data_IF_296041424433
#
_entry.id   IF_296041424433
#
_cell.length_a   1.000
_cell.length_b   1.000
_cell.length_c   1.000
_cell.angle_alpha   90.00
_cell.angle_beta   90.00
_cell.angle_gamma   90.00
#
_symmetry.space_group_name_H-M   'P 1'
#
loop_
_entity.id
_entity.type
_entity.pdbx_description
1 polymer ?
#
# COMPACT_ATOMS: atom_id res chain seq x y z
N UNK A 1 57.04 -26.42 -49.74
CA UNK A 1 55.65 -27.07 -49.04
C UNK A 1 55.71 -26.83 -47.07
N UNK A 2 56.58 -25.85 -46.99
CA UNK A 2 56.61 -25.57 -45.13
C UNK A 2 56.04 -24.66 -44.39
N UNK A 3 55.26 -24.09 -45.15
CA UNK A 3 54.43 -22.48 -44.50
C UNK A 3 52.84 -23.09 -44.15
N UNK A 4 52.51 -23.67 -44.41
CA UNK A 4 51.04 -24.15 -44.09
C UNK A 4 50.95 -24.93 -42.86
N UNK A 5 51.70 -25.66 -42.19
CA UNK A 5 52.03 -26.65 -41.12
C UNK A 5 51.86 -25.72 -39.51
N UNK A 6 52.98 -24.34 -39.93
CA UNK A 6 53.50 -23.39 -38.68
C UNK A 6 51.77 -22.73 -38.66
N UNK A 7 50.88 -22.40 -39.29
CA UNK A 7 49.76 -21.47 -39.30
C UNK A 7 48.42 -22.07 -38.64
N UNK A 8 48.45 -23.49 -38.90
CA UNK A 8 47.68 -24.73 -37.86
C UNK A 8 47.75 -24.83 -36.86
N UNK A 9 49.13 -24.94 -36.40
CA UNK A 9 49.62 -24.74 -35.15
C UNK A 9 49.21 -23.82 -34.12
N UNK A 10 49.75 -22.25 -34.46
CA UNK A 10 49.46 -20.81 -33.84
C UNK A 10 47.38 -21.05 -34.17
N UNK A 11 46.74 -21.15 -34.71
CA UNK A 11 45.36 -21.30 -34.76
C UNK A 11 44.90 -22.22 -33.44
N UNK A 12 45.30 -23.62 -33.55
CA UNK A 12 44.91 -24.43 -32.48
C UNK A 12 45.57 -23.85 -31.02
N UNK A 13 46.94 -23.28 -31.22
CA UNK A 13 46.96 -22.98 -30.07
C UNK A 13 46.16 -21.78 -29.65
N UNK A 14 45.66 -20.83 -30.33
CA UNK A 14 44.77 -19.38 -29.86
C UNK A 14 43.70 -20.11 -29.88
N UNK A 15 43.16 -21.37 -30.05
CA UNK A 15 41.56 -21.66 -30.04
C UNK A 15 41.99 -21.89 -28.67
N UNK A 16 42.81 -23.16 -27.96
CA UNK A 16 42.99 -23.42 -26.73
C UNK A 16 43.23 -22.87 -25.74
N UNK A 17 43.94 -21.50 -26.09
CA UNK A 17 44.30 -20.44 -24.92
C UNK A 17 42.51 -20.38 -24.34
N UNK A 18 41.56 -19.72 -26.03
CA UNK A 18 40.96 -19.03 -25.37
C UNK A 18 39.41 -19.53 -25.26
N UNK A 19 39.87 -21.28 -25.08
CA UNK A 19 38.82 -22.20 -24.34
C UNK A 19 39.28 -22.43 -23.09
N UNK A 20 40.35 -22.45 -22.63
CA UNK A 20 40.82 -22.12 -21.49
C UNK A 20 40.71 -21.02 -20.40
N UNK A 21 40.74 -19.52 -21.52
CA UNK A 21 40.68 -18.48 -20.82
C UNK A 21 38.61 -18.19 -20.32
N UNK A 22 38.15 -19.02 -21.41
CA UNK A 22 36.57 -19.48 -20.99
C UNK A 22 36.09 -20.09 -20.12
N UNK A 23 37.35 -21.26 -19.92
CA UNK A 23 36.95 -22.27 -18.87
C UNK A 23 37.62 -21.59 -17.47
N UNK A 24 38.20 -20.83 -17.65
CA UNK A 24 38.61 -20.13 -16.41
C UNK A 24 38.16 -19.27 -15.55
N UNK A 25 37.40 -18.36 -16.68
CA UNK A 25 36.35 -17.30 -15.98
C UNK A 25 34.94 -17.85 -15.82
N UNK A 26 34.33 -19.19 -16.29
CA UNK A 26 33.28 -20.00 -15.89
C UNK A 26 33.17 -20.51 -14.61
N UNK A 27 35.19 -20.69 -14.38
CA UNK A 27 35.32 -21.35 -13.20
C UNK A 27 35.29 -20.16 -11.92
N UNK A 28 36.09 -19.21 -12.29
CA UNK A 28 36.24 -18.24 -11.66
C UNK A 28 34.30 -17.58 -11.12
N UNK A 29 33.44 -17.44 -11.89
CA UNK A 29 31.86 -17.19 -11.64
C UNK A 29 31.18 -17.93 -11.11
N UNK A 30 31.86 -19.14 -11.06
CA UNK A 30 31.01 -20.49 -10.05
C UNK A 30 32.06 -20.62 -8.40
N UNK A 31 33.49 -19.68 -8.09
CA UNK A 31 33.87 -18.97 -6.93
C UNK A 31 33.42 -18.16 -6.07
N UNK A 32 32.64 -16.92 -6.77
CA UNK A 32 32.00 -16.04 -6.00
C UNK A 32 30.51 -16.49 -5.19
N UNK A 33 29.95 -17.94 -5.32
CA UNK A 33 28.34 -18.48 -5.04
C UNK A 33 28.54 -18.76 -3.65
N UNK A 34 29.47 -18.59 -3.06
CA UNK A 34 29.43 -18.96 -1.62
C UNK A 34 30.15 -18.16 -0.55
N UNK A 35 30.64 -17.01 -0.74
CA UNK A 35 31.73 -16.29 -0.04
C UNK A 35 30.25 -14.93 0.61
N UNK A 36 30.13 -14.77 2.33
CA UNK A 36 29.54 -14.31 2.67
C UNK A 36 30.22 -12.62 2.28
N UNK A 37 28.97 -11.83 2.19
CA UNK A 37 29.27 -10.10 2.11
C UNK A 37 29.58 -9.54 3.17
N UNK A 38 30.34 -8.68 3.11
CA UNK A 38 30.09 -7.74 4.46
C UNK A 38 28.87 -7.06 4.26
N UNK A 39 28.69 -6.13 5.33
CA UNK A 39 27.27 -5.03 5.58
C UNK A 39 27.52 -3.99 4.71
N UNK A 40 28.47 -3.77 3.89
CA UNK A 40 28.85 -2.64 3.67
C UNK A 40 28.75 -2.92 1.99
N UNK A 41 28.96 -4.23 1.50
CA UNK A 41 28.61 -4.72 0.41
C UNK A 41 27.11 -5.09 -0.06
N UNK A 42 26.60 -4.97 0.94
CA UNK A 42 25.03 -5.46 0.79
C UNK A 42 24.22 -4.41 0.69
N UNK A 43 24.61 -3.00 1.73
CA UNK A 43 23.90 -2.33 1.04
C UNK A 43 24.25 -1.84 -0.01
N UNK A 44 25.76 -1.40 -0.30
CA UNK A 44 26.34 -0.89 -1.64
C UNK A 44 25.63 -1.75 -2.72
N UNK A 45 25.22 -2.72 -3.10
CA UNK A 45 24.97 -3.55 -3.70
C UNK A 45 23.16 -3.31 -4.07
N UNK A 46 22.47 -3.72 -2.72
CA UNK A 46 21.19 -3.39 -2.86
C UNK A 46 19.94 -2.47 -2.57
N UNK A 47 20.75 -1.11 -2.60
CA UNK A 47 20.26 -0.13 -1.93
C UNK A 47 19.63 0.71 -3.27
N UNK A 48 20.47 0.59 -4.55
CA UNK A 48 19.99 1.04 -5.47
C UNK A 48 18.73 0.10 -5.94
N UNK A 49 17.87 -0.74 -5.62
CA UNK A 49 17.34 -1.40 -5.81
C UNK A 49 15.82 -1.57 -4.79
N UNK A 50 16.00 -0.26 -4.19
CA UNK A 50 14.36 -0.30 -3.09
C UNK A 50 14.34 1.19 -3.27
N UNK A 51 12.62 0.98 -2.83
CA UNK A 51 12.11 2.73 -3.58
C UNK A 51 11.10 2.71 -2.38
N UNK A 52 11.10 4.00 -1.91
CA UNK A 52 9.99 4.51 -1.28
C UNK A 52 8.61 4.67 -1.80
N UNK A 53 7.48 4.20 -1.40
CA UNK A 53 5.75 3.46 -1.87
C UNK A 53 5.21 4.69 -1.67
N UNK A 54 5.00 5.33 -2.23
CA UNK A 54 3.68 6.33 -1.84
C UNK A 54 2.26 5.40 -2.08
N UNK A 55 1.00 6.03 -1.59
CA UNK A 55 -0.22 5.72 -2.16
C UNK A 55 -1.21 6.62 -1.43
N UNK A 56 -1.84 7.73 -2.26
CA UNK A 56 -2.89 8.31 -2.08
C UNK A 56 -4.18 7.81 -2.10
N UNK A 57 -4.55 7.41 -1.60
CA UNK A 57 -6.56 6.61 -1.54
C UNK A 57 -7.42 7.49 -1.32
N UNK A 58 -8.54 7.15 -1.68
CA UNK A 58 -10.22 7.45 -1.22
C UNK A 58 -11.08 6.04 -1.35
N UNK A 59 -12.34 6.16 -0.67
CA UNK A 59 -13.37 5.07 -0.79
C UNK A 59 -14.50 5.85 -1.52
N UNK A 60 -14.97 5.14 -2.39
CA UNK A 60 -16.38 6.09 -3.27
C UNK A 60 -17.41 4.25 -2.89
N UNK A 61 -18.10 4.51 -1.93
CA UNK A 61 -19.48 4.05 -2.33
C UNK A 61 -20.76 4.41 -2.95
N UNK A 62 -20.99 3.54 -4.05
CA UNK A 62 -22.18 3.39 -5.36
C UNK A 62 -23.54 3.09 -4.44
N UNK A 63 -24.49 3.71 -4.12
CA UNK A 63 -25.66 3.42 -3.13
C UNK A 63 -26.26 2.92 -4.25
N UNK A 64 -27.31 1.94 -3.46
CA UNK A 64 -28.46 1.44 -4.59
C UNK A 64 -29.28 2.41 -5.39
N UNK A 65 -29.18 3.47 -4.88
CA UNK A 65 -30.12 4.39 -5.68
C UNK A 65 -28.93 5.12 -7.02
N UNK A 66 -28.05 4.64 -7.07
CA UNK A 66 -26.81 4.99 -7.91
C UNK A 66 -26.04 6.46 -7.73
N UNK A 67 -25.96 7.23 -6.67
CA UNK A 67 -25.80 8.19 -6.02
C UNK A 67 -24.47 7.60 -4.99
N UNK A 68 -23.21 8.09 -5.32
CA UNK A 68 -22.15 8.31 -4.14
C UNK A 68 -21.89 8.48 -3.22
N UNK A 69 -21.78 8.31 -2.67
CA UNK A 69 -20.62 8.87 -1.38
C UNK A 69 -19.45 8.35 -1.24
N UNK A 70 -18.60 9.55 -0.87
CA UNK A 70 -16.98 9.32 -0.72
C UNK A 70 -16.69 9.48 0.58
N UNK A 71 -15.35 8.89 1.30
CA UNK A 71 -15.00 8.73 2.45
C UNK A 71 -13.54 8.10 2.05
N UNK A 72 -12.49 8.97 3.55
CA UNK A 72 -11.60 9.27 3.42
C UNK A 72 -10.70 7.94 4.19
N UNK A 73 -11.31 7.17 5.03
CA UNK A 73 -10.53 5.83 5.74
C UNK A 73 -11.59 5.51 6.68
N UNK A 74 -11.12 4.59 7.64
CA UNK A 74 -12.31 3.65 8.62
C UNK A 74 -11.47 4.60 10.34
N UNK A 75 -12.15 4.42 11.07
CA UNK A 75 -11.37 5.07 12.73
C UNK A 75 -11.44 3.44 13.04
N UNK A 76 -11.02 3.70 14.36
CA UNK A 76 -10.20 2.46 14.96
C UNK A 76 -11.54 1.54 15.32
N UNK A 77 -13.39 2.05 15.98
CA UNK A 77 -14.19 1.25 15.72
C UNK A 77 -14.53 0.72 14.33
N UNK A 78 -14.16 1.25 12.91
CA UNK A 78 -14.39 0.61 12.01
C UNK A 78 -15.72 1.33 10.84
N UNK A 79 -16.13 2.65 11.73
CA UNK A 79 -16.75 3.92 11.59
C UNK A 79 -16.10 4.68 10.44
N UNK A 80 -16.87 4.97 9.23
CA UNK A 80 -16.81 5.76 7.88
C UNK A 80 -15.91 6.88 8.48
N UNK A 81 -14.78 7.81 8.04
CA UNK A 81 -14.11 8.72 8.21
C UNK A 81 -14.18 9.43 7.44
N UNK A 82 -14.36 10.92 7.65
CA UNK A 82 -14.14 12.10 6.78
C UNK A 82 -14.97 11.88 5.15
N UNK A 83 -16.44 11.71 5.78
CA UNK A 83 -17.29 11.39 4.47
C UNK A 83 -17.69 12.55 3.88
N UNK A 84 -18.01 12.47 2.55
CA UNK A 84 -18.26 13.36 1.60
C UNK A 84 -19.02 12.90 0.25
N UNK A 85 -20.04 14.04 0.05
CA UNK A 85 -20.67 14.00 -1.01
C UNK A 85 -20.15 14.02 -2.87
N UNK A 86 -19.45 14.75 -2.63
CA UNK A 86 -18.65 15.09 -3.61
C UNK A 86 -17.13 14.63 -4.07
N UNK A 87 -17.05 14.19 -5.11
CA UNK A 87 -15.54 13.48 -5.08
C UNK A 87 -14.36 14.50 -5.02
N UNK A 88 -14.86 15.34 -5.36
CA UNK A 88 -13.28 16.97 -4.83
C UNK A 88 -13.14 17.28 -3.95
N UNK A 89 -14.18 16.80 -3.12
CA UNK A 89 -14.54 17.24 -1.45
C UNK A 89 -14.10 16.38 -0.33
N UNK A 90 -13.65 14.94 -0.67
CA UNK A 90 -12.47 13.72 0.17
C UNK A 90 -11.51 14.24 0.41
N UNK A 91 -11.01 14.13 1.32
CA UNK A 91 -9.77 14.10 1.77
C UNK A 91 -9.16 13.09 1.41
N UNK A 92 -7.80 12.70 0.51
CA UNK A 92 -7.02 12.07 0.03
C UNK A 92 -6.25 11.42 1.33
N UNK A 93 -6.17 10.31 1.27
CA UNK A 93 -5.04 10.13 2.84
C UNK A 93 -3.96 9.45 1.76
N UNK A 94 -3.15 9.74 2.52
CA UNK A 94 -1.33 9.27 1.91
C UNK A 94 -0.86 8.68 3.01
N UNK A 95 -0.46 7.20 2.55
CA UNK A 95 -0.11 5.90 2.79
C UNK A 95 1.64 6.17 2.15
N UNK A 96 2.86 5.36 2.95
CA UNK A 96 3.88 5.06 2.68
C UNK A 96 4.26 3.48 3.03
N UNK A 97 5.25 2.95 2.51
CA UNK A 97 5.58 2.13 2.49
C UNK A 97 7.13 1.75 1.34
N UNK A 98 7.85 0.61 1.37
CA UNK A 98 8.77 0.53 0.88
C UNK A 98 8.95 -0.51 -0.34
N UNK A 99 9.09 -0.84 -1.10
CA UNK A 99 9.53 -1.51 -2.40
C UNK A 99 10.47 -2.13 -2.68
N UNK A 100 11.07 -2.94 -3.97
CA UNK A 100 11.91 -2.67 -4.26
C UNK A 100 11.84 -3.72 -5.64
N UNK A 101 12.86 -3.35 -6.36
CA UNK A 101 12.83 -4.41 -7.67
C UNK A 101 12.98 -5.62 -8.36
N UNK A 102 12.10 -6.50 -9.21
CA UNK A 102 11.90 -7.53 -8.56
C UNK A 102 11.95 -8.57 -10.33
N UNK A 103 12.19 -7.13 -11.31
CA UNK A 103 11.98 -7.47 -12.67
C UNK A 103 12.56 -6.05 -13.39
N UNK A 104 13.39 -6.74 -14.80
CA UNK A 104 13.80 -5.52 -15.20
C UNK A 104 12.49 -4.98 -16.41
N UNK A 105 11.26 -5.23 -16.04
CA UNK A 105 10.29 -4.99 -16.82
C UNK A 105 9.43 -3.86 -15.53
N UNK A 106 10.06 -3.17 -15.12
CA UNK A 106 9.49 -2.45 -13.42
C UNK A 106 8.86 -2.83 -12.42
N UNK A 107 8.69 -3.99 -12.41
CA UNK A 107 8.24 -4.35 -10.96
C UNK A 107 8.58 -4.70 -10.22
N UNK A 108 7.96 -4.25 -9.13
CA UNK A 108 8.23 -3.91 -7.66
C UNK A 108 7.50 -4.41 -6.72
N UNK A 109 8.31 -5.47 -6.23
CA UNK A 109 7.38 -6.29 -4.88
C UNK A 109 7.58 -5.18 -3.73
N UNK A 110 5.95 -5.59 -2.98
CA UNK A 110 5.49 -4.55 -1.58
C UNK A 110 4.62 -5.40 -0.89
N UNK A 111 3.98 -4.96 0.22
CA UNK A 111 2.77 -5.39 0.83
C UNK A 111 1.49 -4.86 0.14
N UNK A 112 0.41 -5.86 -0.10
CA UNK A 112 -1.32 -5.62 -0.29
C UNK A 112 -1.85 -4.39 0.34
N UNK A 113 -1.42 -4.36 1.59
CA UNK A 113 -2.24 -2.98 2.31
C UNK A 113 -1.50 -1.90 2.57
N UNK A 114 -0.02 -1.45 1.45
CA UNK A 114 0.45 -0.77 1.45
C UNK A 114 -0.37 0.06 0.21
N UNK A 115 -0.84 -0.46 -1.08
CA UNK A 115 -1.08 -0.23 -1.88
C UNK A 115 -2.86 -0.86 -2.66
N UNK A 116 -2.92 -1.70 -1.75
CA UNK A 116 -4.57 -2.05 -2.11
C UNK A 116 -5.40 -2.38 -0.94
N UNK A 117 -6.92 -1.68 -1.46
CA UNK A 117 -7.78 -2.27 -0.17
C UNK A 117 -8.13 -3.77 0.60
N UNK A 118 -7.78 -3.73 1.89
CA UNK A 118 -7.66 -4.98 2.32
C UNK A 118 -8.88 -4.41 3.90
N UNK A 119 -10.12 -4.33 2.94
CA UNK A 119 -11.29 -3.68 4.13
C UNK A 119 -12.24 -4.84 3.46
N UNK A 120 -12.88 -5.60 4.10
CA UNK A 120 -14.07 -6.60 3.37
C UNK A 120 -15.52 -5.78 2.84
N UNK A 121 -15.86 -5.82 2.13
CA UNK A 121 -17.16 -5.13 1.86
C UNK A 121 -18.42 -5.57 2.91
N UNK A 122 -18.30 -6.64 3.33
CA UNK A 122 -19.02 -6.26 4.69
C UNK A 122 -19.45 -5.45 5.65
N UNK A 123 -17.83 -5.35 6.54
CA UNK A 123 -17.58 -4.69 7.25
C UNK A 123 -18.07 -2.59 6.77
N UNK A 124 -17.35 -2.29 5.57
CA UNK A 124 -18.00 -1.17 4.64
C UNK A 124 -19.59 -1.33 5.05
N UNK A 125 -19.96 -2.07 4.34
CA UNK A 125 -21.81 -1.98 4.13
C UNK A 125 -22.50 -1.70 6.07
N UNK A 126 -21.94 -2.72 6.77
CA UNK A 126 -21.71 -1.66 7.99
C UNK A 126 -21.96 -1.05 8.51
N UNK A 127 -20.90 -0.12 8.06
CA UNK A 127 -21.23 1.09 8.32
C UNK A 127 -21.41 2.36 7.73
N UNK A 128 -21.53 1.65 5.83
CA UNK A 128 -22.68 2.69 5.22
C UNK A 128 -23.84 2.77 6.27
N UNK A 129 -24.60 1.27 6.62
CA UNK A 129 -25.53 1.54 7.20
C UNK A 129 -25.68 2.11 8.84
N UNK A 130 -24.97 1.90 9.43
CA UNK A 130 -24.48 3.03 10.37
C UNK A 130 -24.92 4.55 10.21
N UNK A 131 -24.30 5.16 8.98
CA UNK A 131 -24.25 6.43 8.66
C UNK A 131 -25.93 6.50 7.80
N UNK A 132 -26.05 5.78 7.06
CA UNK A 132 -27.90 6.11 6.91
C UNK A 132 -28.61 6.38 8.06
N UNK A 133 -28.50 5.24 8.91
CA UNK A 133 -29.32 5.24 10.23
C UNK A 133 -29.03 6.87 11.47
N UNK A 134 -27.90 7.10 10.98
CA UNK A 134 -27.05 8.50 11.98
C UNK A 134 -28.00 9.43 10.71
N UNK A 135 -27.69 9.95 10.07
CA UNK A 135 -28.67 10.51 8.58
C UNK A 135 -30.40 10.42 8.44
N UNK A 136 -30.99 9.66 9.06
CA UNK A 136 -32.27 9.31 9.30
C UNK A 136 -32.28 10.10 10.27
N UNK A 137 -31.95 9.90 11.14
CA UNK A 137 -31.86 10.50 12.74
C UNK A 137 -31.90 12.30 13.16
N UNK A 138 -31.21 12.66 12.36
CA UNK A 138 -30.71 14.03 11.73
C UNK A 138 -32.00 14.75 11.02
N UNK A 139 -32.28 13.87 9.98
CA UNK A 139 -33.06 14.88 9.11
C UNK A 139 -34.58 14.54 10.06
N UNK A 140 -35.09 13.26 10.35
CA UNK A 140 -36.16 13.39 11.29
C UNK A 140 -36.05 14.27 12.49
N UNK A 141 -35.25 15.01 13.17
CA UNK A 141 -35.02 15.53 13.83
C UNK A 141 -35.59 17.00 13.31
N UNK A 142 -34.74 17.33 12.39
CA UNK A 142 -35.23 18.62 12.00
C UNK A 142 -36.57 18.61 11.29
N UNK A 143 -36.88 17.75 10.42
CA UNK A 143 -38.18 17.62 10.46
C UNK A 143 -39.20 18.11 11.47
N UNK A 144 -38.74 17.74 12.60
CA UNK A 144 -39.92 17.36 14.20
C UNK A 144 -39.78 18.87 14.06
N UNK A 145 -38.35 19.76 14.11
CA UNK A 145 -38.80 21.37 14.16
C UNK A 145 -39.30 22.18 13.47
N UNK A 146 -39.17 21.98 12.08
CA UNK A 146 -39.93 22.26 11.21
C UNK A 146 -41.65 22.43 11.22
N UNK A 147 -41.96 20.92 12.00
CA UNK A 147 -43.47 21.04 11.97
C UNK A 147 -43.55 21.88 13.15
N UNK A 148 -43.57 21.71 14.52
CA UNK A 148 -43.64 22.59 15.01
C UNK A 148 -43.51 24.25 14.98
N UNK A 149 -42.51 24.83 14.35
CA UNK A 149 -42.61 25.83 13.59
C UNK A 149 -43.97 26.53 12.64
N UNK A 150 -44.25 24.96 11.98
CA UNK A 150 -45.64 25.10 11.21
C UNK A 150 -46.69 25.02 12.13
N UNK A 151 -46.80 24.23 12.72
CA UNK A 151 -48.03 24.95 13.85
C UNK A 151 -48.17 26.27 14.29
N UNK A 152 -46.81 26.80 14.75
CA UNK A 152 -47.32 27.99 15.38
C UNK A 152 -47.25 29.40 13.94
N UNK A 153 -47.11 28.97 12.82
CA UNK A 153 -47.27 29.89 11.68
C UNK A 153 -48.44 29.43 11.62
N UNK A 154 -49.06 28.07 11.48
CA UNK A 154 -50.58 27.99 11.10
C UNK A 154 -51.55 28.77 12.14
N UNK A 155 -51.20 29.19 13.57
CA UNK A 155 -51.89 29.89 14.50
C UNK A 155 -52.11 30.95 14.04
N UNK A 156 -50.74 32.12 13.36
CA UNK A 156 -50.65 33.09 13.26
C UNK A 156 -51.63 33.20 12.19
N UNK A 157 -51.44 32.77 11.33
CA UNK A 157 -51.76 32.69 10.21
C UNK A 157 -53.67 32.39 9.96
N UNK A 158 -54.25 31.75 11.19
CA UNK A 158 -55.74 31.39 11.08
C UNK A 158 -56.21 32.91 11.87
N UNK A 159 -55.32 32.97 12.68
CA UNK A 159 -55.46 34.49 14.00
C UNK A 159 -55.71 35.76 12.72
N UNK A 160 -54.61 35.73 12.09
CA UNK A 160 -54.55 37.17 11.00
C UNK A 160 -56.02 36.66 9.99
N UNK A 161 -56.04 35.56 9.05
CA UNK A 161 -57.43 35.76 8.84
C UNK A 161 -58.55 35.69 9.32
N UNK A 162 -59.00 35.81 10.63
CA UNK A 162 -60.17 36.03 11.11
C UNK A 162 -60.10 37.13 12.18
N UNK A 163 -58.92 38.39 12.40
CA UNK A 163 -58.79 39.47 12.59
C UNK A 163 -59.06 40.53 11.78
N UNK A 164 -59.85 41.15 11.37
CA UNK A 164 -60.46 42.19 10.81
C UNK A 164 -59.46 43.75 10.67
N UNK A 165 -58.91 43.65 11.56
CA UNK A 165 -57.76 44.95 12.19
C UNK A 165 -56.21 44.35 11.62
N UNK A 166 -56.25 42.92 11.32
CA UNK A 166 -54.70 43.11 10.72
C UNK A 166 -54.84 43.93 9.04
N UNK A 167 -53.39 44.10 8.66
CA UNK A 167 -53.73 44.44 7.22
C UNK A 167 -53.53 43.34 6.27
N UNK A 168 -53.76 43.78 4.91
CA UNK A 168 -53.60 42.58 4.06
C UNK A 168 -51.82 42.27 4.25
N UNK A 169 -51.17 43.59 4.15
CA UNK A 169 -49.34 42.99 3.95
C UNK A 169 -49.18 42.42 5.25
N UNK A 170 -49.53 42.77 6.33
CA UNK A 170 -49.22 41.42 7.23
C UNK A 170 -50.04 40.28 7.18
N UNK A 171 -51.21 39.90 6.27
CA UNK A 171 -51.66 38.89 5.91
C UNK A 171 -50.96 38.25 5.12
N UNK A 172 -50.31 39.01 3.99
CA UNK A 172 -49.48 38.27 3.32
C UNK A 172 -48.43 37.84 3.94
N UNK A 173 -47.51 38.29 4.82
CA UNK A 173 -46.46 38.00 5.16
C UNK A 173 -46.28 36.62 5.98
N UNK A 174 -47.40 36.54 6.80
CA UNK A 174 -47.91 35.57 7.82
C UNK A 174 -48.21 34.50 7.15
N UNK A 175 -48.69 34.42 5.69
CA UNK A 175 -49.07 33.15 4.66
C UNK A 175 -47.53 33.15 4.00
N UNK A 176 -46.91 34.04 3.79
CA UNK A 176 -45.99 33.38 3.26
C UNK A 176 -44.79 32.73 3.61
N UNK A 177 -44.26 33.50 5.11
CA UNK A 177 -43.79 32.58 6.40
C UNK A 177 -44.30 31.02 6.13
N UNK A 178 -45.44 31.02 6.73
CA UNK A 178 -46.00 29.82 6.86
C UNK A 178 -46.21 28.59 5.38
N UNK A 179 -45.97 29.46 4.49
CA UNK A 179 -45.80 28.69 2.92
C UNK A 179 -44.37 28.18 2.91
N UNK A 180 -43.39 29.22 3.29
CA UNK A 180 -41.84 28.61 3.30
C UNK A 180 -41.80 27.20 4.20
N UNK A 181 -41.92 27.57 5.32
CA UNK A 181 -41.65 26.22 6.40
C UNK A 181 -42.20 25.28 5.69
N UNK A 182 -43.49 25.30 5.25
CA UNK A 182 -44.44 23.99 4.80
C UNK A 182 -43.49 23.72 3.88
N UNK A 183 -43.15 23.94 2.43
CA UNK A 183 -41.69 24.13 1.77
C UNK A 183 -40.90 23.21 1.77
N UNK A 184 -39.95 23.96 2.99
CA UNK A 184 -38.70 23.38 3.50
C UNK A 184 -39.33 21.92 4.74
N UNK A 185 -40.00 21.48 5.07
CA UNK A 185 -40.84 20.79 5.50
C UNK A 185 -40.58 19.39 4.97
N UNK A 186 -41.36 19.86 3.49
CA UNK A 186 -41.94 18.69 2.25
C UNK A 186 -40.31 18.10 1.84
N UNK A 187 -39.11 19.75 1.71
CA UNK A 187 -38.14 19.05 1.31
C UNK A 187 -36.89 17.83 2.37
N UNK A 188 -37.23 18.03 3.49
CA UNK A 188 -36.84 17.04 4.76
C UNK A 188 -37.78 15.65 4.70
N UNK A 189 -38.98 15.87 4.34
CA UNK A 189 -39.32 14.62 4.14
C UNK A 189 -39.51 13.74 3.42
N UNK A 190 -39.18 14.78 1.99
CA UNK A 190 -38.79 13.83 0.73
C UNK A 190 -36.65 13.11 1.16
N UNK A 191 -35.97 13.84 1.66
CA UNK A 191 -34.54 12.95 1.85
C UNK A 191 -34.77 12.13 3.12
N UNK A 192 -35.65 11.91 4.15
CA UNK A 192 -36.08 11.01 4.67
C UNK A 192 -36.56 9.81 4.36
N UNK A 193 -37.38 9.98 3.42
CA UNK A 193 -38.01 9.10 2.44
C UNK A 193 -36.88 8.55 0.99
N UNK A 194 -36.31 9.36 0.84
CA UNK A 194 -35.05 8.59 -0.12
C UNK A 194 -33.97 7.75 0.45
N UNK A 195 -33.85 8.38 1.41
CA UNK A 195 -32.91 7.05 2.55
C UNK A 195 -33.56 5.78 3.04
N UNK A 196 -35.05 5.47 3.02
CA UNK A 196 -35.57 4.27 2.95
C UNK A 196 -35.57 3.17 1.94
N UNK A 197 -35.20 3.80 0.70
CA UNK A 197 -35.07 3.18 -0.45
C UNK A 197 -33.40 2.51 -0.83
N UNK A 198 -32.90 3.66 0.26
CA UNK A 198 -31.20 3.10 -0.20
C UNK A 198 -30.41 1.80 0.97
N UNK A 199 -30.63 0.45 0.34
CA UNK A 199 -29.88 -0.55 0.85
C UNK A 199 -28.84 -0.92 0.93
N UNK A 200 -27.82 -0.71 1.97
CA UNK A 200 -26.74 -0.71 2.27
C UNK A 200 -25.52 -2.13 1.85
N UNK A 201 -26.33 -3.04 2.04
CA UNK A 201 -26.28 -4.53 1.57
C UNK A 201 -25.93 -4.16 -0.26
N UNK A 202 -27.26 -3.56 -0.93
CA UNK A 202 -26.65 -3.44 -2.37
C UNK A 202 -26.08 -2.23 -3.07
N UNK A 203 -24.95 -1.78 -2.00
CA UNK A 203 -23.83 -0.67 -2.56
C UNK A 203 -22.86 -1.56 -2.68
N UNK A 204 -22.12 -0.59 -4.04
CA UNK A 204 -21.23 -1.29 -4.87
C UNK A 204 -19.43 -0.18 -4.00
N UNK A 205 -18.66 -1.11 -3.28
CA UNK A 205 -17.68 -0.15 -2.39
C UNK A 205 -16.39 -0.68 -3.64
N UNK A 206 -15.72 1.02 -3.93
CA UNK A 206 -14.86 1.14 -5.08
C UNK A 206 -13.42 1.94 -4.15
N UNK A 207 -12.76 1.21 -4.61
CA UNK A 207 -11.20 2.08 -3.86
C UNK A 207 -10.38 2.65 -4.81
N UNK A 208 -10.08 3.80 -4.76
CA UNK A 208 -10.02 4.71 -5.99
C UNK A 208 -7.87 5.18 -4.73
N UNK A 209 -7.34 4.72 -5.93
CA UNK A 209 -5.99 5.03 -5.57
C UNK A 209 -5.18 5.44 -6.66
N UNK A 210 -3.76 6.32 -6.55
CA UNK A 210 -2.66 6.61 -6.94
C UNK A 210 -1.62 5.91 -6.28
N UNK A 211 -0.80 5.38 -6.88
CA UNK A 211 0.56 4.66 -6.79
C UNK A 211 1.50 5.43 -7.14
N UNK A 212 2.67 5.49 -6.40
CA UNK A 212 4.02 6.26 -7.55
C UNK A 212 5.12 6.14 -6.31
N UNK A 213 6.30 6.02 -6.72
CA UNK A 213 7.75 5.62 -6.02
C UNK A 213 8.60 6.54 -6.19
N UNK A 214 9.18 6.87 -5.05
CA UNK A 214 10.92 7.67 -5.39
C UNK A 214 11.75 6.26 -4.98
N UNK A 215 12.50 7.05 -6.11
CA UNK A 215 14.08 5.77 -6.50
C UNK A 215 14.72 6.39 -4.96
N UNK A 216 15.63 5.55 -4.56
CA UNK A 216 16.38 5.64 -3.75
C UNK A 216 17.84 6.14 -4.22
N UNK A 217 18.61 7.22 -3.30
CA UNK A 217 19.57 7.81 -4.06
C UNK A 217 19.60 8.63 -4.74
N UNK A 218 18.11 9.31 -4.90
CA UNK A 218 17.89 10.46 -5.87
C UNK A 218 17.67 11.63 -5.58
N UNK A 219 16.98 12.79 -6.23
CA UNK A 219 16.55 13.90 -5.85
C UNK A 219 15.24 14.22 -5.59
N UNK A 220 14.94 14.67 -5.46
CA UNK A 220 13.25 15.02 -5.70
C UNK A 220 12.46 16.34 -4.98
N UNK A 221 12.29 17.00 -5.62
CA UNK A 221 11.60 18.19 -4.82
C UNK A 221 10.53 18.12 -3.80
N UNK A 222 9.64 17.51 -4.48
CA UNK A 222 8.14 16.68 -3.38
C UNK A 222 7.63 15.60 -4.10
N UNK A 223 6.65 14.86 -3.26
CA UNK A 223 5.78 13.78 -3.72
C UNK A 223 5.15 14.18 -5.24
N UNK A 224 5.50 15.13 -5.67
CA UNK A 224 4.69 14.96 -7.14
C UNK A 224 5.79 14.54 -8.21
N UNK A 225 7.03 14.52 -8.06
CA UNK A 225 8.00 14.37 -8.89
C UNK A 225 7.82 12.89 -8.42
N UNK A 226 7.72 12.11 -7.75
CA UNK A 226 7.25 10.74 -7.98
C UNK A 226 7.02 9.82 -9.05
N UNK A 227 7.84 8.72 -9.41
CA UNK A 227 7.09 8.11 -10.55
C UNK A 227 6.41 6.86 -10.60
N UNK A 228 5.02 7.37 -11.24
CA UNK A 228 3.34 6.69 -11.43
C UNK A 228 3.47 4.84 -11.53
N UNK A 229 2.56 4.32 -11.02
CA UNK A 229 2.83 3.01 -10.98
C UNK A 229 1.27 2.27 -10.94
N UNK A 230 1.06 1.12 -11.49
CA UNK A 230 0.03 0.30 -11.44
C UNK A 230 0.13 -0.36 -10.78
N UNK A 231 -1.08 -1.23 -9.73
CA UNK A 231 -1.23 -2.13 -9.19
C UNK A 231 -1.17 -3.51 -9.92
N UNK A 232 -0.40 -4.29 -10.12
CA UNK A 232 -0.57 -5.72 -11.49
C UNK A 232 -1.00 -6.98 -10.33
N UNK A 233 -0.57 -7.12 -9.45
CA UNK A 233 -1.24 -8.62 -8.56
C UNK A 233 -1.36 -8.16 -7.02
N UNK A 234 -2.02 -8.60 -6.33
CA UNK A 234 -2.24 -8.87 -5.02
C UNK A 234 -2.52 -9.88 -4.71
N UNK A 235 -1.90 -10.32 -3.66
CA UNK A 235 -2.03 -11.69 -2.65
C UNK A 235 -2.69 -11.10 -0.93
N UNK A 236 -4.37 -11.20 -0.88
CA UNK A 236 -4.47 -10.82 0.69
C UNK A 236 -4.03 -11.45 1.72
N UNK A 237 -3.78 -12.96 1.20
CA UNK A 237 -3.88 -14.04 2.37
C UNK A 237 -2.59 -13.44 2.64
N UNK A 238 -1.30 -13.50 1.99
CA UNK A 238 -0.12 -13.41 2.68
C UNK A 238 0.85 -11.78 2.48
N UNK A 239 -0.47 -10.33 1.94
CA UNK A 239 -0.18 -9.24 2.13
C UNK A 239 0.48 -9.07 1.30
N UNK A 240 1.14 -9.54 0.08
CA UNK A 240 1.90 -9.13 -0.94
C UNK A 240 1.17 -8.70 -1.86
N UNK A 241 1.81 -8.09 -2.65
CA UNK A 241 1.57 -6.46 -3.71
C UNK A 241 2.46 -6.62 -4.94
N UNK A 242 2.49 -6.63 -6.82
CA UNK A 242 3.29 -6.12 -7.19
C UNK A 242 2.92 -5.28 -7.61
N UNK A 243 3.68 -4.04 -7.87
CA UNK A 243 3.36 -2.73 -8.26
C UNK A 243 4.24 -2.59 -9.88
N UNK A 244 3.92 -1.91 -10.41
CA UNK A 244 4.75 -1.93 -11.76
C UNK A 244 4.94 -0.63 -12.39
N UNK A 245 5.86 0.14 -12.73
CA UNK A 245 5.94 1.05 -13.44
C UNK A 245 5.60 1.74 -15.10
N UNK A 246 4.70 2.64 -14.74
CA UNK A 246 4.25 2.79 -16.56
C UNK A 246 4.77 2.97 -17.21
N UNK A 247 5.95 2.99 -17.53
CA UNK A 247 6.73 2.81 -18.55
C UNK A 247 7.42 1.30 -19.11
N UNK A 248 7.10 0.72 -17.56
CA UNK A 248 7.56 -1.02 -17.64
C UNK A 248 8.89 -0.99 -17.94
N UNK A 249 9.55 -0.49 -17.69
CA UNK A 249 11.41 -0.39 -17.38
C UNK A 249 11.78 -0.57 -15.65
N UNK A 250 12.46 -0.91 -15.80
CA UNK A 250 13.74 -0.80 -14.82
C UNK A 250 14.72 0.48 -14.71
N UNK A 251 15.37 1.35 -14.36
CA UNK A 251 15.87 1.89 -14.64
C UNK A 251 17.51 1.10 -15.07
N UNK A 252 18.51 1.15 -15.87
CA UNK A 252 19.61 0.15 -15.74
C UNK A 252 20.40 0.24 -15.07
N UNK A 253 20.56 1.62 -13.69
CA UNK A 253 21.18 1.59 -12.48
C UNK A 253 20.58 1.15 -11.30
N UNK A 254 19.64 0.85 -11.32
CA UNK A 254 18.91 -0.12 -10.15
C UNK A 254 19.04 -2.01 -9.91
N UNK A 255 19.46 -1.82 -9.02
CA UNK A 255 19.33 -3.16 -8.86
C UNK A 255 18.19 -3.94 -8.45
N UNK A 256 18.18 -4.96 -9.18
CA UNK A 256 16.91 -6.25 -9.62
C UNK A 256 17.27 -7.34 -8.24
N UNK A 257 16.16 -7.47 -7.41
CA UNK A 257 16.39 -8.30 -6.07
C UNK A 257 15.90 -10.01 -7.02
N UNK A 258 16.93 -10.63 -6.89
CA UNK A 258 16.58 -11.96 -7.92
C UNK A 258 15.25 -13.14 -6.27
N UNK A 259 14.44 -13.54 -7.36
CA UNK A 259 13.64 -14.50 -6.42
C UNK A 259 14.40 -15.82 -7.06
N UNK A 260 15.39 -16.61 -5.74
CA UNK A 260 15.44 -17.99 -6.19
C UNK A 260 15.02 -19.01 -6.12
N UNK A 261 15.07 -19.70 -7.27
CA UNK A 261 14.16 -21.38 -6.92
C UNK A 261 14.01 -21.84 -6.55
N UNK A 262 14.71 -21.80 -4.99
CA UNK A 262 14.36 -22.85 -4.30
C UNK A 262 14.38 -21.76 -3.08
N UNK A 263 13.46 -21.54 -1.51
CA UNK A 263 13.65 -20.51 -0.57
C UNK A 263 15.08 -20.55 -0.12
N UNK A 264 15.60 -20.03 0.00
CA UNK A 264 17.15 -19.99 0.57
C UNK A 264 17.12 -20.59 2.47
N UNK A 265 16.18 -20.24 2.57
CA UNK A 265 15.65 -20.54 4.23
C UNK A 265 15.05 -22.07 4.30
N UNK A 266 15.06 -22.64 3.53
CA UNK A 266 14.31 -24.12 3.72
C UNK A 266 15.25 -24.98 3.09
N UNK A 267 17.20 -24.58 2.35
CA UNK A 267 17.63 -25.81 1.90
C UNK A 267 18.54 -25.69 2.80
N UNK A 268 17.84 -26.89 3.32
CA UNK A 268 18.47 -27.94 4.62
C UNK A 268 19.73 -28.87 4.36
N UNK A 269 20.91 -28.85 4.17
CA UNK A 269 21.88 -29.66 3.96
C UNK A 269 22.32 -30.34 5.08
N UNK A 270 22.38 -31.61 5.19
CA UNK A 270 23.02 -32.15 6.60
C UNK A 270 24.06 -31.77 6.74
N UNK A 271 24.65 -31.87 5.60
CA UNK A 271 26.30 -31.44 5.80
C UNK A 271 26.80 -30.29 7.12
N UNK A 272 25.74 -29.34 6.68
CA UNK A 272 25.43 -27.82 7.76
C UNK A 272 25.27 -28.12 9.08
N UNK A 273 24.61 -29.25 9.26
CA UNK A 273 24.40 -29.55 11.01
C UNK A 273 25.46 -29.92 11.72
N UNK A 274 26.57 -30.57 11.05
CA UNK A 274 27.71 -31.31 11.64
C UNK A 274 28.41 -29.54 11.71
N UNK A 275 28.66 -28.60 11.06
CA UNK A 275 29.52 -27.26 10.84
C UNK A 275 28.69 -26.25 11.06
N UNK A 276 27.23 -26.15 11.52
CA UNK A 276 26.19 -25.70 11.92
C UNK A 276 26.75 -25.32 13.73
N UNK A 277 26.87 -26.76 14.92
CA UNK A 277 27.58 -26.94 16.02
C UNK A 277 28.61 -25.98 16.16
N UNK A 278 29.64 -25.31 15.26
CA UNK A 278 30.53 -24.37 15.20
C UNK A 278 30.46 -23.51 14.39
N UNK A 279 29.12 -22.91 13.88
CA UNK A 279 29.06 -21.57 12.92
C UNK A 279 27.48 -21.46 13.45
N UNK A 280 26.82 -21.56 14.81
CA UNK A 280 25.58 -21.43 14.83
C UNK A 280 25.47 -19.66 14.90
N UNK A 281 26.40 -18.67 15.05
CA UNK A 281 25.77 -17.24 14.96
C UNK A 281 25.97 -16.55 13.39
N UNK A 282 26.68 -17.05 12.30
CA UNK A 282 26.39 -16.53 11.43
C UNK A 282 25.29 -16.44 10.24
N UNK A 283 24.50 -17.37 10.34
CA UNK A 283 23.29 -17.76 9.44
C UNK A 283 22.09 -17.36 9.67
N UNK A 284 21.94 -16.44 11.28
CA UNK A 284 21.19 -15.98 11.31
C UNK A 284 21.08 -14.61 11.37
N UNK A 285 22.04 -14.05 10.80
CA UNK A 285 21.66 -12.45 10.78
C UNK A 285 21.49 -11.88 9.38
N UNK A 286 20.24 -11.22 9.47
CA UNK A 286 19.73 -10.59 8.39
C UNK A 286 19.95 -8.97 8.17
N UNK A 287 19.80 -8.64 7.15
CA UNK A 287 19.64 -7.40 6.73
C UNK A 287 18.68 -6.64 6.12
N UNK A 288 17.76 -5.27 6.31
CA UNK A 288 16.89 -4.93 5.98
C UNK A 288 16.89 -3.22 5.11
N UNK A 289 16.52 -3.18 4.17
CA UNK A 289 16.31 -1.51 3.91
C UNK A 289 15.24 -1.49 3.74
N UNK A 290 15.07 -0.42 4.31
CA UNK A 290 13.35 0.38 4.26
C UNK A 290 13.58 1.87 4.56
N UNK A 291 12.25 2.75 4.14
CA UNK A 291 12.17 3.86 4.31
C UNK A 291 11.06 4.18 5.89
N UNK A 292 11.48 3.52 6.90
CA UNK A 292 10.65 4.43 8.24
C UNK A 292 10.33 5.37 8.19
N UNK A 293 9.42 5.82 8.87
CA UNK A 293 8.68 6.81 8.76
C UNK A 293 8.03 7.65 7.61
N UNK A 294 8.57 6.46 6.17
CA UNK A 294 8.12 7.59 4.68
C UNK A 294 8.83 8.56 4.55
N UNK A 295 8.67 9.86 3.98
CA UNK A 295 9.24 11.00 3.93
C UNK A 295 9.79 11.97 4.71
N UNK A 296 9.69 11.61 6.43
CA UNK A 296 9.74 12.54 7.43
C UNK A 296 11.62 12.08 7.08
N UNK A 297 11.89 10.66 7.22
CA UNK A 297 13.30 10.42 7.29
C UNK A 297 13.90 10.15 5.98
N UNK A 298 13.22 9.61 5.05
CA UNK A 298 13.63 9.65 3.51
C UNK A 298 14.24 10.71 2.98
N UNK A 299 13.38 11.83 3.22
CA UNK A 299 14.29 12.83 2.37
C UNK A 299 14.81 13.69 3.20
N UNK A 300 16.04 13.88 2.14
CA UNK A 300 17.20 14.60 3.02
C UNK A 300 18.06 15.39 1.99
N UNK A 301 18.75 16.27 2.59
CA UNK A 301 19.48 17.16 2.00
C UNK A 301 20.46 16.68 0.86
N UNK A 302 20.31 15.16 0.96
CA UNK A 302 21.18 14.42 0.26
C UNK A 302 20.75 13.18 -0.88
N UNK A 303 19.52 13.90 -0.64
CA UNK A 303 18.14 13.25 -1.83
C UNK A 303 17.46 12.20 -0.71
N UNK A 304 16.77 10.98 -1.41
CA UNK A 304 15.60 9.99 -1.00
C UNK A 304 17.14 8.93 -0.46
N UNK A 305 17.13 9.03 0.97
CA UNK A 305 17.81 7.79 1.83
C UNK A 305 16.50 6.53 2.46
N UNK A 306 17.06 5.53 1.92
CA UNK A 306 16.49 4.14 2.81
C UNK A 306 17.51 4.06 4.32
N UNK A 307 17.13 3.31 4.79
CA UNK A 307 17.60 3.11 6.11
C UNK A 307 18.56 1.67 5.76
N UNK A 308 19.39 1.13 6.37
CA UNK A 308 19.81 0.19 6.51
C UNK A 308 20.16 -0.66 8.02
N UNK A 309 19.52 -1.48 8.12
CA UNK A 309 19.30 -2.03 9.83
C UNK A 309 19.92 -4.00 9.72
N UNK A 310 20.06 -4.13 10.95
CA UNK A 310 20.44 -5.69 10.95
C UNK A 310 19.93 -5.80 11.91
N UNK A 311 19.49 -7.59 11.50
CA UNK A 311 19.13 -8.09 13.11
C UNK A 311 19.51 -9.77 13.42
N UNK A 312 18.54 -10.67 13.95
CA UNK A 312 18.59 -11.87 13.79
C UNK A 312 17.50 -12.43 13.91
N UNK A 313 17.71 -13.94 13.50
CA UNK A 313 16.02 -14.67 12.77
C UNK A 313 15.59 -15.15 14.47
N UNK A 314 14.90 -15.03 14.98
CA UNK A 314 14.42 -15.26 16.28
C UNK A 314 13.14 -16.65 15.79
N UNK A 315 12.60 -16.60 15.05
CA UNK A 315 11.55 -17.98 14.51
C UNK A 315 11.64 -17.81 13.28
N UNK A 316 10.97 -18.96 12.66
CA UNK A 316 10.63 -19.78 11.55
C UNK A 316 9.83 -20.42 11.77
N UNK A 317 8.32 -20.68 10.44
CA UNK A 317 7.80 -20.90 10.12
C UNK A 317 7.50 -21.15 8.47
N UNK A 318 6.51 -21.88 8.40
CA UNK A 318 6.63 -22.53 6.79
C UNK A 318 6.24 -21.16 5.86
N UNK A 319 5.48 -20.39 6.63
CA UNK A 319 4.84 -19.10 6.11
C UNK A 319 5.98 -17.53 6.14
N UNK A 320 6.11 -17.70 7.66
CA UNK A 320 6.70 -16.14 8.33
C UNK A 320 7.91 -16.66 9.15
N UNK A 321 8.70 -15.63 8.82
CA UNK A 321 10.03 -15.32 9.72
C UNK A 321 9.97 -14.38 10.89
N UNK A 322 10.26 -14.60 12.47
CA UNK A 322 10.68 -13.40 13.34
C UNK A 322 11.75 -13.49 13.48
N UNK A 323 11.93 -11.62 13.35
CA UNK A 323 13.68 -11.17 13.79
C UNK A 323 13.24 -9.72 14.10
N UNK A 324 14.61 -9.71 14.95
CA UNK A 324 14.93 -8.26 15.84
C UNK A 324 15.17 -7.10 14.34
N UNK A 325 15.63 -6.98 13.37
CA UNK A 325 15.68 -6.27 13.06
C UNK A 325 14.54 -5.10 13.61
N UNK A 326 14.96 -3.83 13.60
CA UNK A 326 13.67 -2.69 14.05
C UNK A 326 13.10 -2.04 12.54
N UNK A 327 11.83 -2.05 12.90
CA UNK A 327 10.86 -1.31 11.75
C UNK A 327 10.06 -0.57 12.57
N UNK A 328 9.71 0.43 11.84
CA UNK A 328 8.65 1.51 12.12
C UNK A 328 7.48 1.57 11.00
N UNK A 329 6.47 2.90 11.08
CA UNK A 329 5.20 2.49 10.40
C UNK A 329 6.56 2.80 8.67
N UNK A 330 5.76 2.66 7.69
CA UNK A 330 6.52 2.98 6.47
C UNK A 330 7.81 1.88 5.93
N UNK A 331 8.55 1.11 6.84
CA UNK A 331 9.02 -0.20 6.35
C UNK A 331 8.31 -1.68 6.05
N UNK A 332 6.96 -1.70 5.95
CA UNK A 332 6.10 -2.42 5.24
C UNK A 332 6.45 -2.66 4.24
N UNK A 333 7.01 -4.07 3.20
CA UNK A 333 6.95 -3.88 1.53
C UNK A 333 8.63 -4.41 1.78
N UNK A 334 9.47 -4.17 2.66
CA UNK A 334 10.93 -4.11 2.72
C UNK A 334 11.75 -5.27 2.51
N UNK A 335 12.92 -5.53 1.44
CA UNK A 335 13.60 -6.73 1.46
C UNK A 335 14.35 -6.87 2.62
N UNK A 336 14.02 -8.31 2.35
CA UNK A 336 14.81 -8.65 3.78
C UNK A 336 15.99 -9.78 3.34
N UNK A 337 17.66 -9.55 3.42
CA UNK A 337 18.18 -10.27 2.48
C UNK A 337 19.17 -11.00 3.71
N UNK A 338 20.07 -12.11 3.12
CA UNK A 338 20.85 -12.86 4.55
C UNK A 338 22.01 -12.23 3.82
N UNK A 339 23.53 -13.25 4.65
CA UNK A 339 24.62 -12.64 4.17
C UNK A 339 25.39 -13.03 2.70
N UNK A 340 24.65 -13.60 1.90
CA UNK A 340 24.46 -13.71 1.13
C UNK A 340 23.80 -13.04 0.01
N UNK A 341 23.64 -12.15 0.45
CA UNK A 341 22.68 -10.67 -0.51
C UNK A 341 21.26 -11.75 -1.09
N UNK A 342 20.79 -12.52 -0.42
CA UNK A 342 19.78 -13.32 -1.10
C UNK A 342 18.60 -12.80 -0.40
N UNK A 343 17.11 -12.84 -0.94
CA UNK A 343 16.19 -12.14 -0.84
C UNK A 343 15.60 -13.44 0.14
N UNK A 344 15.33 -13.14 1.60
CA UNK A 344 14.62 -14.07 2.03
C UNK A 344 13.11 -14.01 3.00
N UNK A 345 13.06 -13.00 2.63
CA UNK A 345 11.77 -12.01 3.24
C UNK A 345 11.30 -10.59 2.67
N UNK A 346 9.79 -11.18 3.05
CA UNK A 346 9.36 -9.27 2.58
C UNK A 346 9.01 -9.22 4.11
N UNK A 347 9.31 -7.76 4.58
CA UNK A 347 8.82 -6.89 5.99
C UNK A 347 7.50 -6.80 5.79
N UNK A 348 6.54 -7.29 6.57
CA UNK A 348 5.06 -6.58 6.95
C UNK A 348 4.57 -6.20 7.37
N UNK A 349 4.81 -6.48 9.00
CA UNK A 349 4.47 -6.42 10.44
C UNK A 349 5.17 -6.27 11.76
N UNK A 350 4.91 -5.27 12.81
CA UNK A 350 5.51 -5.83 13.79
C UNK A 350 4.81 -5.56 15.12
N UNK A 351 5.40 -6.69 15.83
CA UNK A 351 4.43 -6.63 16.95
C UNK A 351 3.76 -5.40 18.06
N UNK A 352 2.97 -4.82 18.31
CA UNK A 352 2.71 -3.66 18.87
C UNK A 352 2.82 -3.78 20.21
N UNK A 353 4.04 -2.48 20.62
CA UNK A 353 4.69 -2.43 21.50
C UNK A 353 5.44 -3.22 22.44
N UNK A 354 6.53 -3.97 20.99
CA UNK A 354 7.71 -4.44 20.73
C UNK A 354 8.44 -3.63 19.83
N UNK A 355 9.89 -3.70 19.98
CA UNK A 355 10.79 -3.65 18.97
C UNK A 355 11.57 -4.35 18.32
N UNK A 356 11.46 -5.96 19.26
CA UNK A 356 12.46 -6.24 18.59
C UNK A 356 12.10 -8.19 18.03
N UNK A 357 10.68 -7.88 18.02
CA UNK A 357 9.72 -8.95 17.39
C UNK A 357 9.28 -8.34 15.98
N UNK A 358 9.72 -8.41 14.74
CA UNK A 358 9.02 -8.25 13.43
C UNK A 358 8.66 -9.31 12.75
N UNK A 359 7.79 -9.41 11.81
CA UNK A 359 7.92 -10.47 11.12
C UNK A 359 7.84 -10.08 9.37
N UNK A 360 8.59 -11.30 8.78
CA UNK A 360 8.19 -11.25 7.30
C UNK A 360 7.89 -12.53 6.35
N UNK A 361 6.89 -11.91 5.90
CA UNK A 361 6.53 -12.88 4.49
C UNK A 361 7.41 -13.68 3.92
N UNK A 362 7.49 -15.15 4.11
CA UNK A 362 8.58 -15.86 3.09
C UNK A 362 8.94 -15.47 1.77
N UNK A 363 10.29 -15.22 1.09
CA UNK A 363 9.98 -15.28 -0.54
C UNK A 363 9.79 -15.86 -1.31
N UNK A 364 9.25 -17.39 -0.99
CA UNK A 364 8.46 -18.36 -1.73
C UNK A 364 7.25 -17.72 -1.83
N UNK A 365 5.94 -17.03 -1.69
CA UNK A 365 5.08 -16.56 -1.61
C UNK A 365 5.11 -15.26 -2.73
N UNK A 366 6.24 -14.79 -2.72
CA UNK A 366 6.23 -13.74 -3.46
C UNK A 366 6.44 -14.46 -4.87
N UNK A 367 7.49 -15.82 -5.23
CA UNK A 367 7.60 -16.23 -6.62
C UNK A 367 6.31 -16.66 -6.38
N UNK A 368 5.45 -17.21 -5.85
CA UNK A 368 3.87 -17.95 -6.25
C UNK A 368 3.15 -16.64 -6.61
N UNK A 369 3.42 -15.54 -6.08
CA UNK A 369 2.43 -14.61 -6.89
C UNK A 369 2.64 -13.92 -7.85
N UNK A 370 4.45 -13.72 -8.39
CA UNK A 370 4.82 -13.61 -9.61
C UNK A 370 4.70 -14.76 -10.56
N UNK A 371 4.58 -15.55 -10.57
CA UNK A 371 4.10 -17.14 -11.18
C UNK A 371 2.64 -17.19 -11.67
N UNK A 372 1.94 -16.22 -11.05
CA UNK A 372 0.19 -16.01 -11.44
C UNK A 372 0.42 -14.92 -12.31
#
# INVERSE_FOLDING_TARGET
MGYTNSQKLIKQKNNNMKKTSFLILVLCSLLFSCSNLSEKEIEETTSSGVVLVQNQSYYEVVLSNGESIYFSNFDEDGDLKGIATEEDSVEVVTNYGTGFFVSETGEIATNAHVVSNMVADKEVNKSVANVLSALKKVIAAVYNDYNEKLEKAQLAYDYANQTPEVSYEEFYQVRDIRDAIKEEMQKYAQYYNGLDEIRASDSEIKYHNKVSIAYNNTFVTNTNDFASCVVTKTDSDHDLAIIQLKDKKTPTDKYVFQIENEDPLETYNWKDDIEKKIKDDKNSKLFMLSFNLGPQLALTKEGVKSQFNSGSVSQKTSEKIMYSIPTLPGSSGSPVVNLQGQLVAINFAGLNGTQNFNYGIRVKYLKELMDK
#
